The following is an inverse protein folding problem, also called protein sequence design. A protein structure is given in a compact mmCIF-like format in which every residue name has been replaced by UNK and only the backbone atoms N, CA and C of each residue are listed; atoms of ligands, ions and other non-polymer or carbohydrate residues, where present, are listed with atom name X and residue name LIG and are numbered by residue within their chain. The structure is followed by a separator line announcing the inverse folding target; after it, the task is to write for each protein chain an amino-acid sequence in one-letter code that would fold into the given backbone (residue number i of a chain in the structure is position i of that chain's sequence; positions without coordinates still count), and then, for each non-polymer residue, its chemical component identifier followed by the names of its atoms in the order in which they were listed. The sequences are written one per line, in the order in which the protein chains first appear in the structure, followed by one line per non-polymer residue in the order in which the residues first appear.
data_IF_017893531671
#
_entry.id   IF_017893531671
#
_cell.length_a   1.000
_cell.length_b   1.000
_cell.length_c   1.000
_cell.angle_alpha   90.00
_cell.angle_beta   90.00
_cell.angle_gamma   90.00
#
_symmetry.space_group_name_H-M   'P 1'
#
loop_
_entity.id
_entity.type
_entity.pdbx_description
1 polymer ?
#
# COMPACT_ATOMS: atom_id res chain seq x y z
N UNK A 1 -9.81 1.34 10.51
CA UNK A 1 -9.91 0.06 11.23
C UNK A 1 -9.21 -1.26 9.88
N UNK A 2 -8.43 -1.86 10.71
CA UNK A 2 -7.60 -3.40 10.21
C UNK A 2 -8.70 -4.39 10.42
N UNK A 3 -9.22 -5.33 9.35
CA UNK A 3 -9.52 -6.62 9.58
C UNK A 3 -8.45 -7.98 9.54
N UNK A 4 -8.88 -8.52 10.24
CA UNK A 4 -7.52 -10.13 10.30
C UNK A 4 -8.09 -10.83 8.64
N UNK A 5 -6.87 -11.66 8.09
CA UNK A 5 -7.30 -11.83 6.82
C UNK A 5 -8.91 -12.76 6.75
N UNK A 6 -8.99 -13.72 8.00
CA UNK A 6 -10.00 -14.68 8.18
C UNK A 6 -10.83 -13.79 8.61
N UNK A 7 -11.35 -12.51 9.09
CA UNK A 7 -12.64 -11.83 9.17
C UNK A 7 -12.76 -10.92 7.96
N UNK A 8 -11.84 -10.62 7.33
CA UNK A 8 -12.05 -10.08 5.85
C UNK A 8 -12.72 -11.19 4.73
N UNK A 9 -12.41 -12.29 4.62
CA UNK A 9 -12.70 -13.49 3.97
C UNK A 9 -13.73 -14.28 4.50
N UNK A 10 -14.29 -13.86 5.45
CA UNK A 10 -15.84 -14.04 6.04
C UNK A 10 -16.74 -13.17 5.44
N UNK A 11 -16.49 -11.96 5.34
CA UNK A 11 -17.16 -10.97 4.81
C UNK A 11 -17.29 -11.09 2.96
N UNK A 12 -16.16 -11.96 2.50
CA UNK A 12 -16.70 -11.70 0.92
C UNK A 12 -17.57 -12.90 1.22
N UNK A 13 -17.47 -13.69 1.47
CA UNK A 13 -18.53 -14.99 1.23
C UNK A 13 -19.77 -15.30 1.98
N UNK A 14 -19.56 -13.52 3.02
CA UNK A 14 -21.11 -13.74 3.58
C UNK A 14 -21.24 -14.51 5.15
N UNK A 15 -20.18 -15.44 5.57
CA UNK A 15 -20.59 -15.67 6.91
C UNK A 15 -20.25 -14.76 8.03
N UNK A 16 -19.24 -13.76 7.56
CA UNK A 16 -19.37 -12.54 8.75
C UNK A 16 -19.77 -11.21 8.19
N UNK A 17 -20.81 -10.47 9.01
CA UNK A 17 -21.76 -9.20 8.47
C UNK A 17 -21.42 -8.12 9.72
N UNK A 18 -20.54 -8.78 10.87
CA UNK A 18 -20.61 -7.81 12.16
C UNK A 18 -19.05 -7.05 12.16
N UNK A 19 -18.64 -6.24 13.00
CA UNK A 19 -17.20 -6.51 13.67
C UNK A 19 -17.47 -5.45 14.99
N UNK A 20 -16.73 -6.31 16.62
CA UNK A 20 -17.04 -5.20 17.19
C UNK A 20 -15.86 -4.73 17.72
N UNK A 21 -15.72 -3.27 18.04
CA UNK A 21 -14.27 -2.92 18.79
C UNK A 21 -14.50 -2.19 19.51
N UNK A 22 -14.01 -1.65 19.98
CA UNK A 22 -14.14 -0.92 21.49
C UNK A 22 -13.14 0.77 21.42
N UNK A 23 -13.91 1.73 21.02
CA UNK A 23 -12.94 2.84 20.74
C UNK A 23 -13.24 4.21 21.55
N UNK A 24 -12.28 5.26 22.00
CA UNK A 24 -13.07 6.36 22.52
C UNK A 24 -13.52 7.34 21.60
N UNK A 25 -13.75 7.20 20.71
CA UNK A 25 -13.84 7.46 19.30
C UNK A 25 -14.14 6.84 18.04
N UNK A 26 -15.41 6.85 17.19
CA UNK A 26 -15.78 6.22 16.01
C UNK A 26 -14.37 6.50 15.12
N UNK A 27 -13.34 5.26 14.91
CA UNK A 27 -12.16 4.87 14.12
C UNK A 27 -12.72 4.25 12.52
N UNK A 28 -14.55 4.68 12.24
CA UNK A 28 -14.72 4.41 11.02
C UNK A 28 -16.20 5.34 10.93
N UNK A 29 -16.75 5.66 9.66
CA UNK A 29 -17.41 6.25 9.34
C UNK A 29 -18.60 5.54 8.30
N UNK A 30 -19.90 5.73 8.97
CA UNK A 30 -21.02 4.45 7.84
C UNK A 30 -20.73 5.16 6.21
N UNK A 31 -21.04 4.64 5.02
CA UNK A 31 -20.40 4.21 4.00
C UNK A 31 -18.92 4.30 3.83
N UNK A 32 -17.92 4.40 4.67
CA UNK A 32 -16.45 4.39 4.38
C UNK A 32 -15.96 2.68 3.70
N UNK A 33 -15.34 2.95 2.80
CA UNK A 33 -14.79 1.82 2.25
C UNK A 33 -13.22 1.57 2.21
N UNK A 34 -12.88 0.25 2.75
CA UNK A 34 -11.35 0.29 2.85
C UNK A 34 -10.90 -1.20 2.22
N UNK A 35 -9.81 -1.19 1.56
CA UNK A 35 -9.05 -2.41 1.18
C UNK A 35 -9.01 -3.92 2.26
N UNK A 36 -8.94 -4.54 1.59
CA UNK A 36 -8.01 -6.02 2.27
C UNK A 36 -7.97 -6.95 1.41
N UNK A 37 -7.63 -8.14 2.15
CA UNK A 37 -7.06 -9.17 1.18
C UNK A 37 -7.80 -9.69 0.27
N UNK A 38 -9.45 -9.61 0.70
CA UNK A 38 -10.79 -10.35 -0.12
C UNK A 38 -11.16 -9.44 -0.86
N UNK A 39 -10.77 -8.34 -1.10
CA UNK A 39 -11.59 -7.28 -1.77
C UNK A 39 -11.47 -5.91 -0.82
N UNK A 40 -12.64 -5.53 -1.44
CA UNK A 40 -13.38 -4.00 -0.89
C UNK A 40 -14.06 -4.34 0.12
N UNK A 41 -14.05 -3.73 1.41
CA UNK A 41 -15.56 -3.91 2.55
C UNK A 41 -16.07 -2.88 2.69
N UNK A 42 -16.90 -2.47 3.06
CA UNK A 42 -18.07 -1.40 3.42
C UNK A 42 -18.75 -1.56 4.92
N UNK A 43 -18.51 0.04 5.49
CA UNK A 43 -19.14 0.01 6.65
C UNK A 43 -20.33 0.42 6.25
N UNK A 44 -21.87 -0.57 6.52
CA UNK A 44 -22.48 0.04 6.64
C UNK A 44 -23.60 0.50 7.45
N UNK A 45 -23.60 0.21 8.60
CA UNK A 45 -23.63 1.04 10.24
C UNK A 45 -22.62 1.17 10.87
N UNK A 46 -22.95 2.22 12.06
CA UNK A 46 -22.24 2.04 13.29
C UNK A 46 -22.73 2.07 14.75
N UNK A 47 -22.93 1.34 15.81
CA UNK A 47 -23.69 1.66 16.44
C UNK A 47 -22.96 1.08 17.95
N UNK A 48 -23.82 2.59 19.07
CA UNK A 48 -22.86 1.96 20.23
C UNK A 48 -24.17 0.94 20.56
N UNK A 49 -23.02 -0.35 21.25
CA UNK A 49 -23.45 -1.07 21.94
C UNK A 49 -23.39 -1.70 23.54
N UNK A 50 -24.02 -1.87 24.27
CA UNK A 50 -23.24 -2.75 25.79
C UNK A 50 -22.80 -4.04 25.16
N UNK A 51 -21.49 -4.27 25.53
CA UNK A 51 -20.83 -5.47 25.52
C UNK A 51 -20.73 -6.33 26.07
N UNK A 52 -21.80 -6.22 27.49
CA UNK A 52 -22.32 -7.38 28.36
C UNK A 52 -23.72 -7.98 27.82
N UNK A 53 -24.01 -7.15 27.01
CA UNK A 53 -25.36 -7.76 26.43
C UNK A 53 -25.40 -8.71 24.62
N UNK A 54 -24.10 -8.49 24.25
CA UNK A 54 -23.93 -9.44 23.21
C UNK A 54 -23.95 -10.83 23.29
N UNK A 55 -24.88 -10.83 22.24
CA UNK A 55 -24.99 -12.72 22.06
C UNK A 55 -24.33 -13.55 21.39
N UNK A 56 -24.61 -14.89 21.19
CA UNK A 56 -23.59 -16.05 20.48
C UNK A 56 -23.96 -15.63 18.77
N UNK A 57 -25.02 -15.37 18.86
CA UNK A 57 -25.57 -15.10 17.73
C UNK A 57 -24.54 -14.12 16.66
N UNK A 58 -24.52 -13.03 17.51
CA UNK A 58 -23.96 -11.57 16.77
C UNK A 58 -22.48 -11.82 16.92
N UNK A 59 -22.41 -12.96 17.97
CA UNK A 59 -20.85 -13.22 17.40
C UNK A 59 -20.06 -13.84 16.89
N UNK A 60 -20.98 -15.03 16.42
CA UNK A 60 -20.85 -15.71 15.36
C UNK A 60 -21.01 -15.30 13.72
N UNK A 61 -21.71 -14.09 13.80
CA UNK A 61 -22.03 -13.08 12.89
C UNK A 61 -20.79 -12.20 12.52
N UNK A 62 -19.92 -11.94 14.32
CA UNK A 62 -18.75 -11.38 13.84
C UNK A 62 -17.37 -12.44 13.61
N UNK A 63 -17.56 -13.81 13.20
CA UNK A 63 -16.56 -14.42 13.08
C UNK A 63 -15.61 -15.11 14.39
N UNK A 64 -16.38 -14.99 15.80
CA UNK A 64 -16.11 -15.24 17.00
C UNK A 64 -16.60 -16.99 17.08
N UNK A 65 -16.52 -17.81 17.49
CA UNK A 65 -16.95 -19.00 18.54
C UNK A 65 -18.16 -18.61 19.53
N UNK A 66 -18.20 -17.93 20.34
CA UNK A 66 -19.48 -16.81 21.32
C UNK A 66 -18.87 -15.85 21.55
N UNK A 67 -19.81 -15.37 22.12
CA UNK A 67 -19.85 -13.96 22.88
C UNK A 67 -19.12 -14.00 23.91
N UNK A 68 -18.79 -15.06 25.11
CA UNK A 68 -17.81 -15.16 26.29
C UNK A 68 -16.24 -14.93 25.24
N UNK A 69 -15.62 -15.25 24.13
CA UNK A 69 -14.65 -14.97 23.59
C UNK A 69 -14.77 -13.87 22.94
N UNK A 70 -15.59 -13.19 22.73
CA UNK A 70 -15.45 -11.72 21.37
C UNK A 70 -15.57 -10.85 23.03
N UNK A 71 -16.30 -10.69 24.08
CA UNK A 71 -16.24 -10.69 25.54
C UNK A 71 -14.95 -9.72 25.82
N UNK A 72 -14.45 -11.36 25.97
CA UNK A 72 -12.85 -11.29 26.79
C UNK A 72 -11.43 -10.35 25.27
N UNK A 73 -11.96 -10.34 24.56
CA UNK A 73 -11.19 -10.06 23.03
C UNK A 73 -11.06 -8.32 23.48
N UNK A 74 -12.42 -8.02 23.16
CA UNK A 74 -12.95 -6.44 23.85
C UNK A 74 -12.47 -6.04 24.98
N UNK A 75 -12.20 -6.79 25.99
CA UNK A 75 -11.95 -6.74 26.97
C UNK A 75 -9.87 -6.43 26.99
N UNK A 76 -9.36 -6.65 26.21
CA UNK A 76 -7.87 -6.39 26.38
C UNK A 76 -7.63 -4.90 26.00
N UNK A 77 -8.35 -3.93 25.58
CA UNK A 77 -8.69 -2.99 25.09
C UNK A 77 -8.81 -1.94 26.64
N UNK A 78 -7.38 -1.43 27.49
CA UNK A 78 -7.98 -0.77 28.69
C UNK A 78 -8.05 0.43 28.37
N UNK A 79 -9.12 1.19 29.47
CA UNK A 79 -9.55 2.32 29.76
C UNK A 79 -10.98 2.91 29.54
N UNK A 80 -11.10 4.13 29.05
CA UNK A 80 -12.45 4.63 29.14
C UNK A 80 -12.51 4.29 27.49
N UNK A 81 -13.70 3.21 27.15
CA UNK A 81 -13.91 3.05 25.58
C UNK A 81 -14.84 2.67 25.38
N UNK A 82 -16.13 3.23 24.63
CA UNK A 82 -16.93 2.95 23.96
C UNK A 82 -17.05 1.64 22.97
N UNK A 83 -18.09 0.13 23.10
CA UNK A 83 -17.98 -0.94 22.39
C UNK A 83 -19.18 -0.23 20.98
N UNK A 84 -18.64 -0.78 19.95
CA UNK A 84 -19.39 -0.50 18.58
C UNK A 84 -19.44 -1.48 18.19
N UNK A 85 -20.83 -1.78 17.73
CA UNK A 85 -21.24 -2.67 16.24
C UNK A 85 -20.87 -2.21 15.38
N UNK A 86 -20.69 -2.63 14.61
CA UNK A 86 -20.21 -2.40 12.71
C UNK A 86 -20.47 -3.28 12.08
N UNK A 87 -21.49 -2.58 11.10
CA UNK A 87 -22.09 -3.72 10.24
C UNK A 87 -21.28 -3.73 8.80
N UNK A 88 -21.02 -4.76 8.09
CA UNK A 88 -19.86 -4.71 7.22
C UNK A 88 -20.44 -5.99 6.04
N UNK A 89 -20.43 -5.12 5.12
CA UNK A 89 -20.47 -5.39 3.14
C UNK A 89 -19.38 -5.68 2.36
N UNK A 90 -19.36 -6.72 1.90
CA UNK A 90 -18.51 -7.08 0.82
C UNK A 90 -19.02 -5.86 -0.30
N UNK A 91 -17.95 -5.02 -0.78
CA UNK A 91 -17.90 -4.25 -1.46
C UNK A 91 -17.29 -4.31 -2.98
N UNK A 92 -16.80 -5.42 -3.31
CA UNK A 92 -16.39 -6.03 -4.76
C UNK A 92 -14.80 -6.14 -4.49
N UNK A 93 -14.39 -7.01 -5.30
CA UNK A 93 -12.65 -7.40 -5.50
C UNK A 93 -11.83 -5.69 -5.56
N UNK A 94 -10.57 -5.93 -5.07
CA UNK A 94 -10.12 -5.00 -4.95
C UNK A 94 -9.47 -4.24 -6.67
N UNK A 95 -10.10 -2.77 -6.89
CA UNK A 95 -9.56 -2.42 -7.98
C UNK A 95 -8.42 -2.62 -8.41
N UNK A 96 -7.35 -2.50 -7.51
CA UNK A 96 -6.21 -2.82 -8.85
C UNK A 96 -6.05 -3.76 -9.28
N UNK A 97 -6.63 -5.23 -8.66
CA UNK A 97 -6.35 -6.13 -9.22
C UNK A 97 -6.59 -5.92 -11.05
N UNK A 98 -7.88 -5.52 -11.84
CA UNK A 98 -7.79 -4.88 -12.82
C UNK A 98 -7.07 -3.90 -13.65
N UNK A 99 -7.31 -2.91 -12.53
CA UNK A 99 -6.49 -1.71 -12.85
C UNK A 99 -5.10 -2.05 -13.72
N UNK A 100 -4.23 -3.18 -12.61
CA UNK A 100 -2.71 -3.64 -12.95
C UNK A 100 -3.05 -4.45 -14.55
N UNK A 101 -4.15 -5.05 -14.53
CA UNK A 101 -3.91 -5.66 -15.83
C UNK A 101 -4.34 -5.30 -17.04
N UNK A 102 -4.77 -4.42 -17.14
CA UNK A 102 -5.10 -3.42 -17.70
C UNK A 102 -4.34 -2.88 -18.89
N UNK A 103 -4.25 -3.73 -19.95
CA UNK A 103 -2.43 -2.86 -20.82
C UNK A 103 -3.59 -1.97 -21.92
N UNK A 104 -4.67 -1.92 -22.02
CA UNK A 104 -5.42 -1.17 -22.98
C UNK A 104 -5.02 0.15 -22.38
N UNK A 105 -4.28 1.05 -22.91
CA UNK A 105 -4.07 2.94 -22.48
C UNK A 105 -4.59 3.30 -23.65
N UNK A 106 -5.57 4.42 -23.17
CA UNK A 106 -5.27 5.25 -24.50
C UNK A 106 -4.20 6.51 -24.18
N UNK A 107 -3.99 7.47 -24.82
CA UNK A 107 -3.55 8.38 -25.01
C UNK A 107 -3.32 9.47 -23.55
N UNK A 108 -5.18 9.78 -23.02
CA UNK A 108 -5.43 10.13 -21.55
C UNK A 108 -4.58 9.52 -21.10
N UNK A 109 -5.28 8.04 -20.65
CA UNK A 109 -4.47 7.10 -19.56
C UNK A 109 -2.98 7.55 -19.31
N UNK A 110 -2.16 7.60 -20.27
CA UNK A 110 -0.71 7.79 -20.35
C UNK A 110 0.07 9.00 -20.00
N UNK A 111 -0.81 10.04 -20.22
CA UNK A 111 -0.62 11.61 -19.78
C UNK A 111 -1.03 11.95 -18.47
N UNK A 112 -2.08 11.16 -18.07
CA UNK A 112 -2.73 10.85 -16.66
C UNK A 112 -1.74 9.96 -15.84
N UNK A 113 -1.25 9.26 -15.95
CA UNK A 113 -0.44 8.11 -15.21
C UNK A 113 0.98 9.35 -15.24
N UNK A 114 1.72 10.45 -16.16
CA UNK A 114 3.00 10.50 -16.17
C UNK A 114 2.52 12.15 -15.30
N UNK A 115 1.24 12.87 -15.03
CA UNK A 115 1.38 13.54 -14.20
C UNK A 115 1.19 13.23 -13.33
N UNK A 116 1.16 12.07 -12.62
CA UNK A 116 0.88 11.56 -10.90
C UNK A 116 2.08 10.56 -10.64
N UNK A 117 3.17 10.31 -12.01
CA UNK A 117 4.09 10.18 -11.29
C UNK A 117 5.14 11.52 -11.13
N UNK A 118 4.74 12.44 -11.95
CA UNK A 118 5.70 13.87 -12.01
C UNK A 118 5.13 14.34 -10.45
N UNK A 119 4.11 14.30 -10.16
CA UNK A 119 3.73 15.16 -8.80
C UNK A 119 4.47 14.11 -7.50
N UNK A 120 4.85 12.63 -7.99
CA UNK A 120 5.53 11.30 -6.87
C UNK A 120 7.10 12.46 -7.15
N UNK A 121 7.48 12.44 -8.14
CA UNK A 121 8.88 12.82 -8.27
C UNK A 121 8.93 14.79 -8.14
N UNK A 122 7.78 15.38 -7.82
CA UNK A 122 8.14 16.77 -7.22
C UNK A 122 8.20 16.88 -5.81
N UNK A 123 7.28 15.65 -5.11
CA UNK A 123 7.35 16.15 -3.80
C UNK A 123 8.64 15.16 -3.20
N UNK A 124 8.84 14.12 -3.52
CA UNK A 124 10.03 13.89 -3.23
C UNK A 124 11.50 14.60 -2.57
N UNK A 125 11.89 14.23 -1.17
CA UNK A 125 13.09 15.27 -1.08
C UNK A 125 14.76 14.82 -1.45
N UNK A 126 14.25 13.10 -2.32
CA UNK A 126 16.15 12.68 -2.63
C UNK A 126 15.68 12.97 -4.60
N UNK A 127 14.71 13.61 -4.72
CA UNK A 127 14.74 13.72 -6.03
C UNK A 127 13.76 13.04 -7.07
N UNK A 128 13.49 13.04 -8.33
CA UNK A 128 12.88 12.24 -8.73
C UNK A 128 13.40 10.41 -8.64
N UNK A 129 12.09 9.23 -8.90
CA UNK A 129 12.27 8.02 -8.23
C UNK A 129 11.92 7.45 -9.55
N UNK A 130 10.34 7.58 -9.82
CA UNK A 130 9.28 6.84 -10.15
C UNK A 130 9.85 6.13 -11.57
N UNK A 131 10.64 6.61 -12.33
CA UNK A 131 11.48 5.72 -13.70
C UNK A 131 12.34 4.78 -13.20
N UNK A 132 13.24 5.55 -12.39
CA UNK A 132 14.28 4.44 -11.83
C UNK A 132 14.15 3.37 -11.23
N UNK A 133 12.97 3.31 -10.33
CA UNK A 133 12.13 2.47 -9.66
C UNK A 133 11.53 1.01 -10.52
N UNK A 134 10.78 2.00 -11.65
CA UNK A 134 10.33 1.38 -12.70
C UNK A 134 10.74 0.77 -13.19
N UNK A 135 12.14 0.99 -13.76
CA UNK A 135 13.62 0.42 -14.77
C UNK A 135 14.25 -0.98 -13.77
N UNK A 136 14.43 -0.17 -12.48
CA UNK A 136 15.00 -1.35 -11.54
C UNK A 136 14.13 -2.67 -11.77
N UNK A 137 13.00 -2.35 -11.05
CA UNK A 137 11.90 -3.68 -11.07
C UNK A 137 11.88 -4.28 -12.33
N UNK A 138 11.93 -4.18 -13.19
CA UNK A 138 11.72 -4.48 -15.12
C UNK A 138 13.12 -4.90 -15.41
N UNK A 139 14.32 -4.77 -14.71
CA UNK A 139 15.42 -5.21 -15.17
C UNK A 139 15.86 -6.58 -14.12
N UNK A 140 14.75 -6.36 -12.86
CA UNK A 140 15.28 -7.26 -11.77
C UNK A 140 13.82 -7.72 -11.00
N UNK A 141 13.09 -8.68 -12.17
CA UNK A 141 11.76 -8.84 -11.11
C UNK A 141 12.17 -9.84 -10.42
N UNK A 142 11.00 -10.18 -9.04
CA UNK A 142 11.27 -11.22 -7.90
C UNK A 142 12.30 -10.76 -7.13
N UNK A 143 12.97 -9.91 -7.42
CA UNK A 143 14.48 -9.43 -6.08
C UNK A 143 14.03 -8.68 -5.18
N UNK A 144 14.54 -8.85 -3.94
CA UNK A 144 14.13 -8.58 -2.85
C UNK A 144 14.39 -7.14 -2.36
N UNK A 145 13.51 -6.41 -1.97
CA UNK A 145 13.13 -5.01 -1.70
C UNK A 145 14.64 -4.32 -1.48
N UNK A 146 15.59 -4.89 -0.25
CA UNK A 146 16.89 -4.40 0.12
C UNK A 146 17.66 -4.34 -1.03
N UNK A 147 17.85 -5.52 -1.89
CA UNK A 147 18.67 -5.58 -3.10
C UNK A 147 18.56 -4.79 -4.14
N UNK A 148 17.31 -4.57 -4.19
CA UNK A 148 16.68 -3.05 -5.54
C UNK A 148 17.35 -1.87 -4.86
N UNK A 149 16.88 -1.61 -3.38
CA UNK A 149 17.18 -0.35 -2.72
C UNK A 149 18.66 0.06 -2.76
N UNK A 150 19.25 -0.99 -2.53
CA UNK A 150 21.08 -0.64 -2.06
C UNK A 150 21.62 -0.46 -3.47
N UNK A 151 21.15 -0.76 -5.02
CA UNK A 151 21.47 -0.51 -5.95
C UNK A 151 21.18 0.73 -6.39
N UNK A 152 20.15 1.43 -5.87
CA UNK A 152 19.68 2.36 -5.90
C UNK A 152 20.52 3.63 -4.95
N UNK A 153 21.09 2.97 -4.39
CA UNK A 153 21.58 3.75 -3.18
C UNK A 153 20.85 4.37 -2.13
N UNK A 154 19.83 3.54 -1.79
CA UNK A 154 18.42 3.98 -1.04
C UNK A 154 18.25 2.82 0.34
N UNK A 155 17.90 3.67 1.42
CA UNK A 155 17.05 2.48 2.52
C UNK A 155 16.08 1.46 2.28
N UNK A 156 16.04 0.60 2.52
CA UNK A 156 14.71 -0.64 2.40
C UNK A 156 13.28 -0.17 2.54
N UNK A 157 12.99 0.53 3.71
CA UNK A 157 11.64 0.51 3.96
C UNK A 157 11.04 1.87 3.09
N UNK A 158 11.83 3.29 2.96
CA UNK A 158 11.35 4.28 2.26
C UNK A 158 10.98 3.78 0.80
N UNK A 159 12.23 2.73 0.40
CA UNK A 159 11.68 2.10 -0.98
C UNK A 159 10.55 1.47 -1.34
N UNK A 160 10.47 0.76 -0.26
CA UNK A 160 8.98 0.35 0.07
C UNK A 160 7.83 0.59 -0.07
N UNK A 161 7.78 2.10 0.54
CA UNK A 161 7.14 3.23 0.52
C UNK A 161 6.74 3.93 -0.49
N UNK A 162 7.85 3.68 -2.03
CA UNK A 162 7.30 4.20 -2.75
C UNK A 162 7.15 3.04 -3.88
N UNK A 163 7.38 1.85 -3.60
CA UNK A 163 7.11 0.86 -4.56
C UNK A 163 5.43 0.75 -4.76
N UNK A 164 4.97 1.06 -3.16
CA UNK A 164 3.49 0.64 -2.92
C UNK A 164 2.52 2.18 -3.32
N UNK A 165 3.14 3.33 -3.53
CA UNK A 165 2.51 4.30 -4.27
C UNK A 165 2.66 4.14 -6.05
N UNK A 166 3.57 3.13 -6.12
CA UNK A 166 3.46 2.54 -7.61
C UNK A 166 2.42 1.79 -8.20
N UNK A 167 2.25 0.26 -7.14
CA UNK A 167 1.36 -0.51 -6.67
C UNK A 167 0.07 0.45 -7.13
N UNK A 168 -0.33 1.24 -6.29
CA UNK A 168 -1.88 2.25 -5.88
C UNK A 168 -2.06 2.67 -7.45
N UNK A 169 -1.18 2.52 -8.48
CA UNK A 169 -1.55 3.23 -9.87
C UNK A 169 -1.34 1.94 -10.75
N UNK A 170 -1.48 1.12 -10.04
CA UNK A 170 -1.45 -0.42 -11.08
C UNK A 170 -0.27 -0.55 -11.64
N UNK A 171 1.06 0.04 -11.61
CA UNK A 171 2.17 -0.60 -12.56
C UNK A 171 2.96 -1.40 -12.24
N UNK A 172 2.94 -1.54 -10.68
CA UNK A 172 3.79 -2.72 -10.18
C UNK A 172 2.62 -4.14 -10.08
N UNK A 173 3.61 -5.03 -9.70
CA UNK A 173 2.86 -5.76 -8.69
C UNK A 173 3.90 -5.98 -7.51
N UNK A 174 3.28 -7.29 -6.33
CA UNK A 174 4.14 -7.28 -4.82
C UNK A 174 3.97 -8.91 -4.96
N UNK A 175 4.84 -9.44 -4.61
CA UNK A 175 4.78 -11.07 -4.09
C UNK A 175 5.36 -11.53 -2.98
N UNK A 176 5.30 -12.71 -2.24
CA UNK A 176 6.44 -12.65 -1.06
C UNK A 176 7.59 -12.06 -0.90
N UNK A 177 8.13 -12.35 -2.77
CA UNK A 177 10.01 -12.39 -2.45
C UNK A 177 9.73 -11.34 -3.61
N UNK A 178 10.06 -9.85 -3.40
CA UNK A 178 10.24 -8.68 -4.43
C UNK A 178 8.93 -8.22 -5.58
N UNK A 179 9.35 -7.76 -6.66
CA UNK A 179 8.73 -7.19 -7.34
C UNK A 179 8.56 -7.42 -8.47
N UNK A 180 7.44 -7.02 -9.22
CA UNK A 180 7.35 -6.82 -11.29
C UNK A 180 6.78 -5.54 -11.69
N UNK A 181 6.91 -5.35 -12.34
CA UNK A 181 6.74 -4.77 -13.36
C UNK A 181 5.01 -5.34 -13.80
N UNK A 182 3.72 -4.24 -13.74
CA UNK A 182 2.40 -4.97 -14.32
C UNK A 182 2.44 -5.16 -15.62
N UNK A 183 1.23 -5.85 -16.32
CA UNK A 183 0.73 -5.38 -17.75
C UNK A 183 0.84 -3.69 -18.24
N UNK A 184 -0.17 -3.55 -17.44
CA UNK A 184 -0.55 -2.00 -17.50
C UNK A 184 0.94 -1.33 -17.37
N UNK A 185 2.03 -1.25 -16.71
CA UNK A 185 3.23 -0.88 -16.26
C UNK A 185 4.02 -1.09 -17.34
N UNK A 186 3.97 -1.92 -18.34
CA UNK A 186 4.77 -2.28 -19.40
C UNK A 186 4.43 -1.69 -20.34
N UNK A 187 3.10 -1.32 -20.82
CA UNK A 187 2.20 -1.16 -21.65
C UNK A 187 2.44 0.50 -21.59
N UNK A 188 2.56 1.24 -20.59
CA UNK A 188 2.91 2.79 -20.07
C UNK A 188 4.32 2.73 -20.58
N UNK A 189 4.70 1.94 -20.15
CA UNK A 189 6.24 2.07 -20.16
C UNK A 189 6.99 2.00 -21.69
N UNK A 190 6.17 1.75 -22.61
CA UNK A 190 6.45 1.19 -24.46
C UNK A 190 5.57 2.50 -24.77
N UNK A 191 5.00 3.51 -23.99
CA UNK A 191 4.54 4.48 -24.46
C UNK A 191 5.05 5.88 -23.97
N UNK A 192 5.39 5.80 -22.79
CA UNK A 192 5.74 7.27 -22.10
C UNK A 192 6.98 7.90 -23.12
N UNK A 193 7.07 8.50 -22.74
CA UNK A 193 8.42 9.82 -23.08
C UNK A 193 8.80 10.14 -22.26
N UNK A 194 8.94 9.84 -21.17
CA UNK A 194 9.47 9.93 -19.96
C UNK A 194 10.58 8.59 -19.35
N UNK A 195 11.89 9.43 -19.39
CA UNK A 195 12.73 8.42 -19.47
C UNK A 195 13.27 7.99 -18.22
N UNK A 196 14.15 7.47 -17.31
CA UNK A 196 14.54 6.99 -15.96
C UNK A 196 15.77 7.53 -15.96
N UNK A 197 15.65 9.04 -15.49
CA UNK A 197 16.97 10.05 -14.88
C UNK A 197 17.73 8.71 -14.93
N UNK A 198 19.20 9.06 -14.72
CA UNK A 198 19.95 8.39 -14.24
C UNK A 198 20.68 8.72 -13.61
N UNK A 199 20.38 8.33 -11.61
CA UNK A 199 21.24 8.91 -11.05
C UNK A 199 22.63 9.79 -11.05
N UNK A 200 22.21 11.26 -11.40
CA UNK A 200 23.53 12.02 -11.44
C UNK A 200 24.83 11.62 -10.17
N UNK A 201 25.92 10.89 -10.56
CA UNK A 201 27.11 10.20 -9.78
C UNK A 201 27.14 11.64 -9.34
N UNK A 202 27.46 11.52 -8.17
CA UNK A 202 27.25 13.04 -7.14
C UNK A 202 29.16 13.66 -7.93
N UNK A 203 28.64 14.76 -7.98
CA UNK A 203 30.01 15.82 -8.68
C UNK A 203 31.14 15.50 -7.46
N UNK A 204 31.79 14.85 -7.69
CA UNK A 204 33.77 15.06 -7.09
C UNK A 204 34.17 16.16 -7.15
N UNK A 205 34.43 16.29 -5.49
CA UNK A 205 34.75 17.13 -5.14
C UNK A 205 36.24 17.57 -6.47
N UNK A 206 36.48 18.66 -6.97
CA UNK A 206 37.90 19.04 -7.38
C UNK A 206 38.56 19.05 -6.34
N UNK A 207 39.65 18.65 -6.66
CA UNK A 207 40.84 18.68 -6.16
C UNK A 207 41.70 19.29 -7.09
N UNK A 208 41.35 20.87 -6.84
CA UNK A 208 42.26 21.69 -7.35
C UNK A 208 43.45 21.80 -6.59
N UNK A 209 44.92 21.28 -7.48
CA UNK A 209 46.68 21.69 -7.71
C UNK A 209 46.67 22.51 -6.23
N UNK A 210 47.08 22.31 -5.58
CA UNK A 210 48.47 23.15 -4.68
C UNK A 210 49.77 22.90 -5.69
N UNK A 211 50.11 23.54 -6.65
CA UNK A 211 51.27 23.60 -7.58
C UNK A 211 52.26 23.50 -6.86
N UNK A 212 53.31 22.85 -7.35
CA UNK A 212 54.99 23.24 -7.50
C UNK A 212 55.55 22.91 -6.02
N UNK A 213 56.65 21.87 -6.07
CA UNK A 213 57.81 22.57 -6.12
C UNK A 213 58.53 21.03 -6.82
N UNK A 214 58.90 21.66 -7.87
CA UNK A 214 60.14 20.60 -8.73
C UNK A 214 61.84 21.52 -8.51
N UNK A 215 62.61 20.04 -8.08
CA UNK A 215 63.58 19.43 -8.56
C UNK A 215 65.09 20.41 -7.95
N UNK A 216 65.78 19.14 -8.70
CA UNK A 216 67.33 19.15 -7.62
C UNK A 216 68.32 19.70 -8.23
N UNK A 217 69.43 20.43 -7.62
CA UNK A 217 70.60 20.01 -7.61
C UNK A 217 71.00 20.36 -5.87
#
# INVERSE_FOLDING_TARGET
MLLPPKVALGVADGSVTLAFRRWRKPDVRIGSEFRTVAGVVRVDDVEVVDADALTDEEAVAAGWVDAARLRKQLDKVEGVATTYRVRLSWAGPDPRVELRENADLSDDDVAAIDAKLERLDRASSHGPWTMATLDVIRRRPHTRAPDLAAEMGRERDPFKIDVRKLKNLGLTRSFDVGYEVSPRGLAYLARTTRSAHAPQAGRQPSTSEAGRDAGPV
#
